data_IF_608272111982
#
_entry.id   IF_608272111982
#
_cell.length_a   1.000
_cell.length_b   1.000
_cell.length_c   1.000
_cell.angle_alpha   90.00
_cell.angle_beta   90.00
_cell.angle_gamma   90.00
#
_symmetry.space_group_name_H-M   'P 1'
#
loop_
_entity.id
_entity.type
_entity.pdbx_description
1 polymer ?
#
# COMPACT_ATOMS: atom_id res chain seq x y z
N UNK A 1 -50.24 19.71 20.51
CA UNK A 1 -48.81 20.22 19.58
C UNK A 1 -48.96 21.38 18.35
N UNK A 2 -47.87 23.06 18.60
CA UNK A 2 -48.90 23.39 16.98
C UNK A 2 -48.85 23.17 15.78
N UNK A 3 -49.77 23.54 15.15
CA UNK A 3 -49.55 23.12 13.48
C UNK A 3 -48.39 24.09 13.05
N UNK A 4 -47.92 24.78 13.53
CA UNK A 4 -46.45 25.67 13.11
C UNK A 4 -45.17 25.25 13.65
N UNK A 5 -45.12 24.31 15.09
CA UNK A 5 -43.81 23.47 15.44
C UNK A 5 -43.79 22.54 14.12
N UNK A 6 -44.78 21.53 13.74
CA UNK A 6 -44.81 20.44 13.10
C UNK A 6 -44.18 20.81 11.52
N UNK A 7 -44.95 22.18 10.91
CA UNK A 7 -44.40 22.59 9.55
C UNK A 7 -43.13 22.68 9.66
N UNK A 8 -42.70 23.22 10.94
CA UNK A 8 -41.24 23.71 10.68
C UNK A 8 -40.73 22.28 10.82
N UNK A 9 -40.56 21.23 12.12
CA UNK A 9 -40.36 19.64 12.01
C UNK A 9 -40.07 19.55 10.62
N UNK A 10 -41.15 19.34 9.58
CA UNK A 10 -41.54 18.58 8.35
C UNK A 10 -39.94 19.29 7.26
N UNK A 11 -40.22 20.58 7.43
CA UNK A 11 -39.39 21.24 6.59
C UNK A 11 -37.83 21.06 6.88
N UNK A 12 -37.58 21.00 7.76
CA UNK A 12 -36.37 20.70 8.59
C UNK A 12 -35.86 19.23 8.33
N UNK A 13 -36.91 17.87 8.31
CA UNK A 13 -36.96 16.90 7.79
C UNK A 13 -36.68 16.55 6.07
N UNK A 14 -37.19 17.65 5.14
CA UNK A 14 -37.52 17.64 4.06
C UNK A 14 -36.13 18.33 3.27
N UNK A 15 -35.33 19.31 4.00
CA UNK A 15 -34.01 20.14 4.02
C UNK A 15 -32.90 18.59 4.44
N UNK A 16 -32.98 17.60 4.45
CA UNK A 16 -32.42 16.93 5.04
C UNK A 16 -31.95 15.91 4.08
N UNK A 17 -32.99 15.97 3.21
CA UNK A 17 -33.51 14.59 2.03
C UNK A 17 -33.02 15.39 0.87
N UNK A 18 -32.45 16.07 0.84
CA UNK A 18 -32.26 17.54 -0.27
C UNK A 18 -30.25 17.57 -0.40
N UNK A 19 -29.66 17.03 -0.04
CA UNK A 19 -28.23 16.71 -0.08
C UNK A 19 -27.97 15.53 -1.10
N UNK A 20 -29.30 14.81 -1.34
CA UNK A 20 -28.30 13.46 -1.92
C UNK A 20 -28.89 13.69 -3.46
N UNK A 21 -28.04 14.87 -4.17
CA UNK A 21 -27.64 15.09 -5.41
C UNK A 21 -26.78 15.93 -5.75
N UNK A 22 -25.36 15.72 -5.34
CA UNK A 22 -23.69 16.24 -5.31
C UNK A 22 -23.44 14.41 -6.80
N UNK A 23 -23.98 14.70 -7.88
CA UNK A 23 -23.16 14.50 -8.73
C UNK A 23 -22.38 13.50 -8.94
N UNK A 24 -22.38 12.41 -9.68
CA UNK A 24 -21.63 11.79 -10.52
C UNK A 24 -20.41 11.94 -10.61
N UNK A 25 -19.63 12.66 -9.58
CA UNK A 25 -17.86 12.15 -9.39
C UNK A 25 -17.56 11.14 -8.63
N UNK A 26 -18.56 10.39 -7.80
CA UNK A 26 -18.29 8.97 -7.11
C UNK A 26 -17.97 9.80 -5.10
N UNK A 27 -17.63 10.98 -4.96
CA UNK A 27 -17.52 11.26 -3.96
C UNK A 27 -18.00 12.23 -2.76
N UNK A 28 -19.15 11.00 -2.40
CA UNK A 28 -20.51 11.60 -1.98
C UNK A 28 -20.23 10.49 -0.31
N UNK A 29 -19.81 11.30 0.57
CA UNK A 29 -19.63 10.52 2.03
C UNK A 29 -20.33 9.74 2.62
N UNK A 30 -21.78 10.03 2.47
CA UNK A 30 -22.79 9.45 2.97
C UNK A 30 -23.16 7.94 1.88
N UNK A 31 -22.90 7.99 0.39
CA UNK A 31 -23.12 6.51 0.01
C UNK A 31 -22.23 5.58 0.65
N UNK A 32 -23.05 4.18 1.12
CA UNK A 32 -22.37 3.39 2.09
C UNK A 32 -22.13 2.61 0.60
N UNK A 33 -22.21 2.34 -0.47
CA UNK A 33 -21.68 1.56 -1.82
C UNK A 33 -20.86 1.78 -2.44
N UNK A 34 -20.07 3.13 -2.43
CA UNK A 34 -18.38 3.46 -2.63
C UNK A 34 -17.95 3.46 -1.66
N UNK A 35 -18.09 2.93 -0.30
CA UNK A 35 -17.03 2.75 0.66
C UNK A 35 -15.77 1.98 0.46
N UNK A 36 -16.10 0.95 -0.41
CA UNK A 36 -15.62 -0.42 -0.64
C UNK A 36 -14.85 -0.02 -2.56
N UNK A 37 -15.50 1.18 -2.58
CA UNK A 37 -14.29 1.28 -3.93
C UNK A 37 -12.62 2.09 -3.57
N UNK A 38 -11.95 2.24 -4.67
CA UNK A 38 -10.33 2.32 -4.14
C UNK A 38 -10.59 3.37 -5.71
N UNK A 39 -10.62 4.70 -5.36
CA UNK A 39 -10.83 5.50 -6.50
C UNK A 39 -9.45 6.37 -6.74
N UNK A 40 -8.10 6.49 -5.90
CA UNK A 40 -6.82 6.69 -6.48
C UNK A 40 -5.81 5.48 -6.63
N UNK A 41 -6.15 4.23 -6.33
CA UNK A 41 -5.39 3.29 -6.88
C UNK A 41 -4.43 3.10 -5.60
N UNK A 42 -4.00 3.51 -4.18
CA UNK A 42 -3.37 3.24 -3.56
C UNK A 42 -3.58 1.83 -2.73
N UNK A 43 -4.67 1.14 -2.48
CA UNK A 43 -4.69 0.44 -1.64
C UNK A 43 -5.29 0.46 -0.60
N UNK A 44 -5.81 1.31 -0.34
CA UNK A 44 -6.95 1.67 0.33
C UNK A 44 -8.20 2.08 -0.31
N UNK A 45 -8.96 1.10 0.72
CA UNK A 45 -10.80 1.72 -0.24
C UNK A 45 -11.09 2.97 0.39
N UNK A 46 -12.04 3.52 0.19
CA UNK A 46 -12.59 4.65 0.37
C UNK A 46 -13.20 5.03 1.87
N UNK A 47 -13.58 3.94 2.14
CA UNK A 47 -13.92 3.69 3.84
C UNK A 47 -12.88 3.68 4.72
N UNK A 48 -11.80 3.16 4.48
CA UNK A 48 -10.24 2.86 4.99
C UNK A 48 -9.81 4.14 5.28
N UNK A 49 -9.48 4.85 3.89
CA UNK A 49 -9.01 6.48 3.67
C UNK A 49 -9.89 6.89 4.94
N UNK A 50 -11.33 7.19 4.80
CA UNK A 50 -11.88 8.40 5.88
C UNK A 50 -11.75 7.48 6.97
N UNK A 51 -11.17 6.70 7.44
CA UNK A 51 -10.65 5.98 8.83
C UNK A 51 -9.66 6.39 9.09
N UNK A 52 -8.53 6.69 8.18
CA UNK A 52 -7.28 7.00 8.66
C UNK A 52 -6.91 8.27 8.39
N UNK A 53 -8.33 9.05 8.20
CA UNK A 53 -8.25 10.57 7.26
C UNK A 53 -7.56 11.49 6.66
N UNK A 54 -7.17 10.03 5.38
CA UNK A 54 -6.69 10.63 3.99
C UNK A 54 -7.29 11.21 3.00
N UNK A 55 -6.68 11.03 1.70
CA UNK A 55 -8.22 11.75 1.00
C UNK A 55 -8.14 10.78 -0.11
N UNK A 56 -9.17 10.28 -0.40
CA UNK A 56 -9.88 9.01 -1.53
C UNK A 56 -9.57 9.58 -3.03
N UNK A 57 -9.13 10.95 -3.16
CA UNK A 57 -8.94 11.00 -4.64
C UNK A 57 -7.25 11.43 -5.07
N UNK A 58 -6.57 11.35 -4.01
CA UNK A 58 -5.05 11.01 -3.79
C UNK A 58 -4.22 10.63 -2.83
N UNK A 59 -3.85 9.06 -3.43
CA UNK A 59 -3.07 8.34 -3.12
C UNK A 59 -1.42 8.39 -2.43
N UNK A 60 -1.24 10.26 -2.28
CA UNK A 60 -0.19 10.38 -0.98
C UNK A 60 -0.55 11.44 -0.41
N UNK A 61 -1.83 11.31 0.22
CA UNK A 61 -2.15 12.48 1.59
C UNK A 61 -1.45 13.53 1.95
N UNK A 62 -0.52 13.32 2.05
CA UNK A 62 0.88 14.30 3.19
C UNK A 62 1.49 14.86 2.17
N UNK A 63 2.25 14.20 1.11
CA UNK A 63 2.98 14.43 -0.31
C UNK A 63 4.60 14.35 0.26
N UNK A 64 4.96 13.03 0.95
CA UNK A 64 6.15 12.73 1.02
C UNK A 64 6.51 11.73 0.09
N UNK A 65 5.77 10.99 -0.91
CA UNK A 65 6.25 10.27 -1.74
C UNK A 65 5.59 8.82 -1.67
N UNK A 66 5.18 8.53 -0.55
CA UNK A 66 4.27 7.00 -0.35
C UNK A 66 3.45 7.35 -0.40
N UNK A 67 2.84 5.93 -0.87
CA UNK A 67 1.42 6.02 -1.17
C UNK A 67 0.60 5.42 0.44
N UNK A 68 -0.69 6.14 0.85
CA UNK A 68 -1.30 5.74 2.16
C UNK A 68 -1.50 4.44 2.21
N UNK A 69 -1.59 3.85 1.58
CA UNK A 69 -1.88 2.41 1.23
C UNK A 69 -0.84 1.33 1.82
N UNK A 70 0.42 1.90 0.78
CA UNK A 70 1.76 1.40 1.20
C UNK A 70 2.24 1.46 2.85
N UNK A 71 1.97 2.91 3.12
CA UNK A 71 2.30 3.74 4.50
C UNK A 71 1.46 2.25 5.61
N UNK A 72 0.47 2.82 5.77
CA UNK A 72 -0.59 2.00 6.35
C UNK A 72 0.09 0.02 6.35
N UNK A 73 0.43 -0.18 5.16
CA UNK A 73 0.46 -1.88 5.33
C UNK A 73 1.70 -2.04 5.90
N UNK A 74 2.86 -0.93 6.12
CA UNK A 74 3.97 -0.82 6.94
C UNK A 74 3.89 -0.60 8.14
N UNK A 75 2.64 -0.06 8.63
CA UNK A 75 3.12 0.43 9.73
C UNK A 75 3.07 2.08 10.20
N UNK A 76 3.20 2.60 8.56
CA UNK A 76 3.73 4.02 8.92
C UNK A 76 2.77 5.31 8.80
N UNK A 77 2.21 6.53 8.92
CA UNK A 77 1.38 7.08 9.17
C UNK A 77 1.11 8.43 7.92
N UNK A 78 0.23 7.94 7.15
CA UNK A 78 -0.08 8.80 5.74
C UNK A 78 -0.45 10.21 5.89
N UNK A 79 -0.35 10.62 7.31
CA UNK A 79 -0.76 11.95 7.21
C UNK A 79 0.45 12.53 7.66
N UNK A 80 1.35 12.51 7.63
CA UNK A 80 2.89 12.78 8.57
C UNK A 80 3.94 12.66 7.77
N UNK A 81 3.77 13.63 6.76
CA UNK A 81 5.06 13.87 5.56
C UNK A 81 6.64 13.41 6.43
N UNK A 82 6.96 13.60 6.83
CA UNK A 82 8.26 13.13 7.51
C UNK A 82 8.74 12.08 7.56
N UNK A 83 7.75 10.47 8.05
CA UNK A 83 8.14 9.71 8.25
C UNK A 83 8.79 8.85 6.60
N UNK A 84 8.34 9.50 5.40
CA UNK A 84 9.44 8.84 4.36
C UNK A 84 10.98 9.30 3.78
N UNK A 85 11.26 10.08 5.43
CA UNK A 85 12.84 10.25 5.25
C UNK A 85 13.30 9.29 6.24
N UNK A 86 12.64 8.44 7.23
CA UNK A 86 12.74 7.36 8.39
C UNK A 86 13.95 6.35 7.73
N UNK A 87 14.31 6.06 8.70
CA UNK A 87 14.75 4.33 8.41
C UNK A 87 14.80 3.61 9.27
N UNK A 88 13.14 2.82 9.58
CA UNK A 88 13.41 2.26 11.08
C UNK A 88 13.57 1.09 11.41
N UNK A 89 14.98 0.45 10.11
CA UNK A 89 14.91 -0.82 10.20
C UNK A 89 17.05 -0.24 10.48
N UNK A 90 17.36 0.47 10.26
CA UNK A 90 18.93 1.29 10.54
C UNK A 90 19.75 0.80 9.35
N UNK A 91 18.80 -0.08 7.87
CA UNK A 91 20.43 -0.41 7.15
C UNK A 91 20.73 1.00 6.12
N UNK A 92 20.24 1.98 6.27
CA UNK A 92 20.74 3.61 5.56
C UNK A 92 19.78 3.38 4.28
N UNK A 93 18.35 3.02 4.18
CA UNK A 93 17.33 3.57 3.43
C UNK A 93 16.94 3.61 4.24
N UNK A 94 16.25 5.15 2.94
CA UNK A 94 15.10 5.47 4.01
C UNK A 94 13.55 4.97 3.40
N UNK A 95 12.61 5.20 4.10
CA UNK A 95 11.76 4.66 3.52
C UNK A 95 10.93 4.70 2.35
N UNK A 96 11.44 6.03 2.24
CA UNK A 96 10.90 6.12 0.11
C UNK A 96 11.50 5.93 -0.87
N UNK A 97 13.37 5.54 -0.16
CA UNK A 97 13.94 4.45 -1.29
C UNK A 97 13.80 2.88 -1.06
N UNK A 98 13.38 2.63 0.27
CA UNK A 98 12.94 1.49 0.19
C UNK A 98 11.72 1.32 -0.83
N UNK A 99 10.70 1.95 -0.42
CA UNK A 99 9.36 2.04 -1.48
C UNK A 99 9.92 1.91 -2.98
N UNK A 100 10.89 2.53 -3.57
CA UNK A 100 11.01 2.67 -4.74
C UNK A 100 11.92 1.46 -5.20
N UNK A 101 12.79 0.67 -3.85
CA UNK A 101 13.47 -0.73 -3.97
C UNK A 101 12.25 -1.57 -4.19
N UNK A 102 11.48 -1.36 -3.33
CA UNK A 102 10.72 -2.46 -3.26
C UNK A 102 10.72 -3.58 -1.87
N UNK A 103 11.64 -2.89 -1.16
CA UNK A 103 12.23 -3.46 0.20
C UNK A 103 11.04 -3.22 1.35
N UNK A 104 11.29 -3.66 2.53
CA UNK A 104 10.07 -3.81 3.05
C UNK A 104 11.18 -2.74 4.10
N UNK A 105 10.54 -1.75 5.00
CA UNK A 105 11.27 -0.63 5.51
C UNK A 105 11.32 -1.28 7.36
N UNK A 106 10.58 -2.25 7.64
CA UNK A 106 11.05 -2.71 8.90
C UNK A 106 11.87 -3.94 9.03
N UNK A 107 12.81 -4.19 7.99
CA UNK A 107 13.61 -5.56 7.85
C UNK A 107 14.88 -5.21 7.06
N UNK A 108 16.03 -4.98 7.69
CA UNK A 108 17.30 -4.30 6.73
C UNK A 108 17.77 -5.69 5.77
N UNK A 109 17.10 -6.75 5.80
CA UNK A 109 17.84 -7.71 4.63
C UNK A 109 16.49 -8.60 4.38
N UNK A 110 15.52 -7.48 3.17
CA UNK A 110 14.12 -8.09 2.98
C UNK A 110 14.34 -9.87 2.28
N UNK A 111 15.25 -10.51 1.84
CA UNK A 111 15.21 -11.44 1.21
C UNK A 111 16.17 -12.77 2.12
N UNK A 112 16.86 -12.56 3.08
CA UNK A 112 17.52 -13.09 4.29
C UNK A 112 18.55 -13.50 3.70
N UNK A 113 19.39 -13.08 2.81
CA UNK A 113 20.41 -13.91 2.28
C UNK A 113 21.81 -13.22 3.16
N UNK A 114 21.63 -12.06 4.02
CA UNK A 114 22.34 -11.78 5.02
C UNK A 114 23.28 -10.52 4.70
N UNK A 115 22.85 -9.99 3.35
CA UNK A 115 23.14 -8.55 3.05
C UNK A 115 22.18 -7.80 3.26
N UNK A 116 22.26 -6.61 3.93
CA UNK A 116 21.81 -5.22 3.81
C UNK A 116 20.75 -5.12 2.80
N UNK A 117 19.79 -4.22 2.06
CA UNK A 117 19.38 -3.72 1.14
C UNK A 117 20.28 -2.59 0.62
N UNK A 118 20.64 -2.02 1.68
CA UNK A 118 21.48 -0.57 0.88
C UNK A 118 22.43 -1.04 0.40
N UNK A 119 23.04 -2.43 0.40
CA UNK A 119 24.55 -2.99 -0.29
C UNK A 119 24.33 -4.04 -0.74
N UNK A 120 22.84 -4.55 -1.02
CA UNK A 120 22.74 -5.95 -1.75
C UNK A 120 22.27 -5.44 -3.59
N UNK A 121 22.84 -5.76 -4.40
CA UNK A 121 22.24 -5.58 -5.84
C UNK A 121 21.17 -6.04 -6.15
N UNK A 122 20.39 -6.99 -5.80
CA UNK A 122 19.78 -7.58 -5.92
C UNK A 122 18.67 -8.27 -4.27
N UNK A 123 17.74 -6.80 -3.74
CA UNK A 123 17.38 -7.24 -2.07
C UNK A 123 16.42 -7.87 -1.94
N UNK A 124 15.79 -8.30 -3.12
CA UNK A 124 14.68 -9.20 -2.61
C UNK A 124 14.27 -10.89 -3.95
N UNK A 125 16.25 -11.02 -3.86
CA UNK A 125 16.63 -12.05 -4.56
C UNK A 125 17.35 -13.04 -3.59
N UNK A 126 17.52 -13.88 -2.52
CA UNK A 126 17.85 -14.09 -1.95
C UNK A 126 18.95 -15.40 -2.53
N UNK A 127 19.06 -15.30 -3.82
CA UNK A 127 20.18 -16.10 -4.64
C UNK A 127 21.11 -14.99 -5.32
N UNK A 128 20.99 -13.74 -5.23
CA UNK A 128 22.11 -12.43 -6.19
C UNK A 128 21.99 -12.61 -7.17
N UNK A 129 20.96 -13.42 -7.67
CA UNK A 129 20.78 -13.39 -8.99
C UNK A 129 21.46 -14.80 -9.57
N UNK A 130 22.48 -15.23 -8.73
CA UNK A 130 22.16 -16.46 -9.02
C UNK A 130 21.39 -17.76 -9.18
N UNK A 131 21.47 -17.94 -10.69
CA UNK A 131 20.47 -19.28 -11.00
C UNK A 131 21.17 -20.28 -10.10
N UNK A 132 20.52 -21.07 -9.17
CA UNK A 132 20.81 -22.97 -9.25
C UNK A 132 21.08 -23.39 -10.20
N UNK A 133 22.18 -23.70 -10.25
CA UNK A 133 22.94 -25.02 -11.10
C UNK A 133 23.18 -26.10 -10.20
N UNK A 134 22.45 -26.67 -9.58
CA UNK A 134 22.74 -27.58 -8.96
C UNK A 134 23.23 -28.89 -9.45
N UNK A 135 23.64 -29.19 -10.97
CA UNK A 135 24.86 -30.22 -11.26
C UNK A 135 25.73 -29.57 -11.52
N UNK A 136 26.05 -28.49 -11.74
CA UNK A 136 27.40 -27.58 -11.83
C UNK A 136 27.90 -27.67 -13.97
N UNK A 137 26.85 -28.32 -14.61
CA UNK A 137 26.90 -28.21 -16.31
C UNK A 137 27.20 -26.40 -16.46
N UNK A 138 26.46 -25.54 -16.14
CA UNK A 138 26.74 -23.72 -16.17
C UNK A 138 25.69 -23.57 -16.62
N UNK A 139 24.48 -24.58 -16.89
CA UNK A 139 23.23 -24.08 -17.18
C UNK A 139 22.21 -23.99 -15.72
N UNK A 140 21.59 -22.97 -15.67
CA UNK A 140 20.88 -22.77 -14.92
C UNK A 140 19.58 -23.82 -15.19
N UNK A 141 19.29 -24.54 -13.78
CA UNK A 141 17.86 -25.16 -13.36
C UNK A 141 17.03 -24.99 -14.03
N UNK A 142 16.16 -23.78 -14.39
CA UNK A 142 15.07 -22.84 -14.87
C UNK A 142 15.28 -23.28 -16.54
N UNK A 143 16.49 -22.95 -17.27
CA UNK A 143 16.84 -23.61 -18.88
C UNK A 143 17.11 -25.12 -18.78
N UNK A 144 17.63 -25.84 -17.82
CA UNK A 144 18.29 -26.91 -17.82
C UNK A 144 17.08 -27.74 -18.62
N UNK A 145 17.16 -28.84 -19.67
CA UNK A 145 16.47 -29.52 -20.38
C UNK A 145 16.81 -31.14 -19.42
N UNK A 146 17.80 -30.99 -18.75
CA UNK A 146 17.96 -32.55 -18.31
C UNK A 146 17.70 -32.41 -16.93
N UNK A 147 17.63 -31.10 -16.20
CA UNK A 147 17.45 -31.03 -14.27
C UNK A 147 16.75 -31.75 -14.41
N UNK A 148 16.47 -33.01 -13.28
CA UNK A 148 15.49 -33.46 -12.55
C UNK A 148 15.40 -33.35 -11.08
N UNK A 149 14.42 -33.06 -10.37
CA UNK A 149 14.92 -32.78 -8.86
C UNK A 149 15.17 -34.12 -8.27
N UNK A 150 15.55 -34.53 -8.65
CA UNK A 150 15.63 -36.34 -7.92
C UNK A 150 17.35 -36.09 -8.19
N UNK A 151 17.72 -35.03 -9.10
CA UNK A 151 19.42 -35.23 -8.72
C UNK A 151 20.11 -34.84 -7.71
N UNK A 152 19.21 -34.27 -6.79
CA UNK A 152 19.90 -33.46 -5.49
C UNK A 152 20.28 -34.41 -4.61
N UNK A 153 20.93 -35.46 -4.62
CA UNK A 153 21.24 -36.44 -3.58
C UNK A 153 22.10 -37.76 -4.00
N UNK A 154 23.23 -37.50 -4.13
CA UNK A 154 23.99 -38.93 -3.91
C UNK A 154 25.09 -38.16 -3.22
#
# INVERSE_FOLDING_TARGET
MNKKIMSVLIAMFLALSAVSAVSGDGSDPLDPSDGGADWDGDGLTNSEEQNQGTNMNNADSDGDGLPDGWEVSNGLNPTNGGDGNADPDGDGLTNAQEYAAGTNPNNADTDGDGKADNVDSFPNDPNDGEYSDSDGDGIPDAYDPDFTESDSGA
#
